data_IF_272379701121
#
_entry.id   IF_272379701121
#
_cell.length_a   1.000
_cell.length_b   1.000
_cell.length_c   1.000
_cell.angle_alpha   90.00
_cell.angle_beta   90.00
_cell.angle_gamma   90.00
#
_symmetry.space_group_name_H-M   'P 1'
#
loop_
_entity.id
_entity.type
_entity.pdbx_description
1 polymer ?
#
# COMPACT_ATOMS: atom_id res chain seq x y z
N UNK A 1 28.54 -2.46 5.87
CA UNK A 1 27.65 -3.27 6.85
C UNK A 1 26.81 -4.16 5.80
N UNK A 2 26.69 -5.59 6.17
CA UNK A 2 25.58 -6.13 5.44
C UNK A 2 23.91 -6.11 6.15
N UNK A 3 23.19 -5.42 5.83
CA UNK A 3 21.82 -5.09 6.44
C UNK A 3 21.26 -6.47 6.64
N UNK A 4 20.68 -6.96 7.63
CA UNK A 4 19.83 -8.43 7.91
C UNK A 4 18.96 -8.07 8.08
N UNK A 5 17.70 -8.53 7.21
CA UNK A 5 16.34 -8.42 7.15
C UNK A 5 15.67 -8.99 8.29
N UNK A 6 16.09 -9.73 9.17
CA UNK A 6 15.56 -10.40 10.32
C UNK A 6 15.18 -9.68 11.14
N UNK A 7 15.63 -8.01 11.72
CA UNK A 7 15.13 -7.31 12.46
C UNK A 7 13.90 -6.28 12.48
N UNK A 8 13.40 -6.07 11.24
CA UNK A 8 12.27 -5.37 10.57
C UNK A 8 11.07 -6.97 11.07
N UNK A 9 11.59 -8.13 10.47
CA UNK A 9 10.34 -9.27 10.48
C UNK A 9 10.36 -9.54 12.29
N UNK A 10 11.08 -9.18 12.97
CA UNK A 10 10.87 -9.53 14.54
C UNK A 10 10.04 -8.21 14.79
N UNK A 11 10.23 -7.28 14.51
CA UNK A 11 9.76 -6.11 15.28
C UNK A 11 8.05 -6.11 14.71
N UNK A 12 7.52 -6.89 13.51
CA UNK A 12 6.47 -6.87 13.08
C UNK A 12 5.65 -8.03 14.44
N UNK A 13 6.51 -9.08 14.17
CA UNK A 13 6.33 -10.70 15.23
C UNK A 13 5.52 -9.91 16.67
N UNK A 14 6.59 -9.20 16.84
CA UNK A 14 6.25 -8.69 18.69
C UNK A 14 4.64 -8.13 18.17
N UNK A 15 4.42 -6.96 17.36
CA UNK A 15 3.24 -6.40 17.73
C UNK A 15 2.38 -7.07 17.15
N UNK A 16 2.33 -8.30 16.13
CA UNK A 16 1.48 -9.14 16.11
C UNK A 16 1.13 -10.19 17.06
N UNK A 17 1.92 -10.59 17.74
CA UNK A 17 1.46 -10.81 19.68
C UNK A 17 0.99 -10.26 20.69
N UNK A 18 0.85 -8.82 20.35
CA UNK A 18 0.42 -7.98 21.17
C UNK A 18 -0.70 -7.69 20.71
N UNK A 19 -1.01 -7.81 19.61
CA UNK A 19 -3.04 -7.93 18.98
C UNK A 19 -3.51 -9.45 18.90
N UNK A 20 -2.47 -10.19 18.93
CA UNK A 20 -3.08 -11.85 19.76
C UNK A 20 -3.60 -11.83 20.96
N UNK A 21 -3.29 -10.86 21.61
CA UNK A 21 -3.24 -10.67 22.89
C UNK A 21 -5.08 -10.34 23.80
N UNK A 22 -5.29 -9.17 22.56
CA UNK A 22 -6.80 -8.65 22.72
C UNK A 22 -7.64 -9.83 22.05
N UNK A 23 -7.56 -10.72 21.90
CA UNK A 23 -8.51 -11.71 21.66
C UNK A 23 -9.92 -11.51 20.84
N UNK A 24 -9.23 -11.31 19.65
CA UNK A 24 -10.14 -11.33 18.20
C UNK A 24 -9.56 -12.85 17.36
N UNK A 25 -10.56 -13.42 16.44
CA UNK A 25 -10.27 -14.86 16.14
C UNK A 25 -8.83 -14.86 15.28
N UNK A 26 -8.14 -15.69 15.94
CA UNK A 26 -6.59 -15.91 15.58
C UNK A 26 -6.23 -16.67 14.06
N UNK A 27 -7.88 -17.02 13.52
CA UNK A 27 -7.40 -17.50 12.21
C UNK A 27 -7.79 -15.96 11.18
N UNK A 28 -8.83 -15.40 11.46
CA UNK A 28 -8.83 -14.29 10.44
C UNK A 28 -7.91 -13.27 10.43
N UNK A 29 -7.62 -12.83 11.78
CA UNK A 29 -5.82 -11.96 12.08
C UNK A 29 -4.97 -12.86 11.62
N UNK A 30 -4.68 -13.76 11.33
CA UNK A 30 -3.53 -14.89 10.99
C UNK A 30 -3.34 -14.12 9.36
N UNK A 31 -4.62 -14.77 8.77
CA UNK A 31 -4.54 -14.64 7.65
C UNK A 31 -4.78 -13.26 6.95
N UNK A 32 -5.23 -12.19 7.52
CA UNK A 32 -5.17 -10.88 7.33
C UNK A 32 -3.85 -10.01 7.28
N UNK A 33 -2.77 -10.49 8.61
CA UNK A 33 -1.23 -10.14 8.31
C UNK A 33 -0.68 -10.89 7.85
N UNK A 34 -0.65 -11.78 7.56
CA UNK A 34 0.23 -12.61 6.00
C UNK A 34 0.02 -12.40 4.55
N UNK A 35 -0.78 -11.42 4.32
CA UNK A 35 -1.08 -10.80 2.86
C UNK A 35 -0.74 -9.24 3.54
N UNK A 36 0.02 -9.16 4.25
CA UNK A 36 -0.18 -6.89 4.18
C UNK A 36 1.14 -6.87 3.47
N UNK A 37 0.68 -6.09 2.41
CA UNK A 37 1.78 -5.77 1.67
C UNK A 37 2.93 -4.61 2.23
N UNK A 38 4.06 -4.57 2.28
CA UNK A 38 4.73 -3.68 2.42
C UNK A 38 5.99 -3.02 1.96
N UNK A 39 6.47 -2.15 1.82
CA UNK A 39 7.73 -1.58 1.50
C UNK A 39 8.85 -0.83 2.43
N UNK A 40 10.13 -0.43 2.46
CA UNK A 40 10.92 -0.05 3.33
C UNK A 40 11.85 0.58 2.39
N UNK A 41 12.77 1.64 2.94
CA UNK A 41 12.86 2.85 2.41
C UNK A 41 13.65 3.83 3.53
N UNK A 42 14.60 4.54 2.66
CA UNK A 42 14.78 5.88 4.10
C UNK A 42 14.34 7.13 2.95
N UNK A 43 12.37 7.14 3.31
CA UNK A 43 11.98 7.87 2.99
C UNK A 43 11.33 9.60 3.30
N UNK A 44 12.26 9.80 4.92
CA UNK A 44 12.38 10.75 4.99
C UNK A 44 13.70 11.72 5.10
N UNK A 45 14.60 10.88 4.86
CA UNK A 45 15.91 11.57 4.54
C UNK A 45 17.22 11.33 5.25
N UNK A 46 16.64 10.93 6.53
CA UNK A 46 17.57 10.51 7.69
C UNK A 46 18.64 9.48 7.84
N UNK A 47 18.73 8.41 6.93
CA UNK A 47 19.38 7.55 6.62
C UNK A 47 19.24 6.05 7.56
N UNK A 48 18.23 6.43 7.93
CA UNK A 48 17.64 5.04 8.45
C UNK A 48 16.59 4.50 7.89
N UNK A 49 16.16 3.29 7.91
CA UNK A 49 15.20 2.27 7.01
C UNK A 49 13.81 2.42 7.72
N UNK A 50 12.48 3.16 7.19
CA UNK A 50 11.79 3.44 7.52
C UNK A 50 10.60 2.09 7.19
N UNK A 51 9.96 1.56 7.29
CA UNK A 51 8.95 0.46 7.22
C UNK A 51 7.53 1.31 6.66
N UNK A 52 7.15 1.34 5.06
CA UNK A 52 5.23 1.40 5.45
C UNK A 52 4.94 0.12 4.53
N UNK A 53 3.34 0.15 5.78
CA UNK A 53 2.57 -1.08 6.17
C UNK A 53 1.15 -0.06 5.09
N UNK A 54 0.92 -1.24 4.27
CA UNK A 54 -0.67 -0.83 3.86
C UNK A 54 -1.64 -1.14 4.48
N UNK A 55 -2.66 -1.12 4.81
CA UNK A 55 -3.71 -1.34 5.21
C UNK A 55 -4.97 -0.80 4.78
N UNK A 56 -6.22 -1.38 4.65
CA UNK A 56 -7.06 -1.03 4.29
C UNK A 56 -8.87 -0.80 5.50
N UNK A 57 -8.97 0.48 5.37
CA UNK A 57 -9.93 0.52 6.73
C UNK A 57 -11.31 1.22 6.02
N UNK A 58 -12.13 0.80 6.64
CA UNK A 58 -13.48 1.00 6.35
C UNK A 58 -13.91 2.69 6.66
N UNK A 59 -14.03 3.59 6.00
CA UNK A 59 -14.53 5.46 6.21
C UNK A 59 -15.59 5.59 7.30
N UNK A 60 -16.48 4.27 7.04
CA UNK A 60 -18.10 4.59 7.71
C UNK A 60 -17.34 4.10 9.37
N UNK A 61 -16.57 3.32 9.69
CA UNK A 61 -16.46 2.63 11.36
C UNK A 61 -15.36 2.35 11.12
N UNK A 62 -14.39 2.76 11.30
CA UNK A 62 -12.68 2.32 10.83
C UNK A 62 -12.47 0.76 11.10
N UNK A 63 -13.49 0.24 10.63
CA UNK A 63 -13.37 -1.19 10.98
C UNK A 63 -11.78 -1.71 9.53
N UNK A 64 -10.99 -2.30 10.17
CA UNK A 64 -10.38 -3.18 8.89
C UNK A 64 -11.37 -3.75 7.64
N UNK A 65 -10.71 -3.83 6.73
CA UNK A 65 -11.60 -4.33 4.78
C UNK A 65 -10.78 -5.48 4.73
N UNK A 66 -11.33 -6.35 4.53
CA UNK A 66 -10.42 -7.82 4.19
C UNK A 66 -11.10 -7.92 2.68
N UNK A 67 -9.88 -7.64 1.46
CA UNK A 67 -10.42 -7.86 0.22
C UNK A 67 -10.61 -9.33 -0.36
N UNK A 68 -11.42 -9.81 -0.17
CA UNK A 68 -11.53 -11.33 -1.00
C UNK A 68 -11.67 -11.60 -2.09
N UNK A 69 -10.50 -11.21 -3.21
CA UNK A 69 -10.79 -11.68 -3.96
C UNK A 69 -11.46 -12.68 -4.80
N UNK A 70 -11.56 -14.26 -4.30
CA UNK A 70 -12.58 -14.67 -4.96
C UNK A 70 -14.05 -15.06 -5.50
N UNK A 71 -14.41 -13.56 -4.83
CA UNK A 71 -15.89 -13.26 -5.33
C UNK A 71 -15.77 -12.54 -6.98
N UNK A 72 -17.14 -12.55 -7.49
CA UNK A 72 -17.10 -11.94 -8.82
C UNK A 72 -16.75 -10.04 -8.61
N UNK A 73 -16.50 -9.76 -9.55
CA UNK A 73 -16.52 -8.60 -9.42
C UNK A 73 -17.77 -7.21 -8.99
N UNK A 74 -19.09 -7.62 -9.60
CA UNK A 74 -20.10 -6.71 -9.18
C UNK A 74 -20.14 -7.22 -7.50
N UNK A 75 -20.08 -8.25 -6.99
CA UNK A 75 -19.44 -8.71 -5.45
C UNK A 75 -19.28 -7.63 -4.54
N UNK A 76 -17.80 -8.18 -5.42
CA UNK A 76 -16.58 -7.21 -5.17
C UNK A 76 -16.65 -5.64 -4.84
N UNK A 77 -17.09 -4.97 -6.13
CA UNK A 77 -17.83 -3.33 -5.57
C UNK A 77 -18.67 -3.36 -4.52
N UNK A 78 -19.67 -4.06 -4.28
CA UNK A 78 -21.18 -3.65 -4.19
C UNK A 78 -20.36 -3.91 -2.25
N UNK A 79 -19.42 -4.84 -1.99
CA UNK A 79 -18.89 -5.20 -0.49
C UNK A 79 -17.70 -3.96 -0.80
N UNK A 80 -17.10 -3.45 -1.35
CA UNK A 80 -16.02 -3.10 -1.34
C UNK A 80 -16.58 -1.33 -0.97
N UNK A 81 -16.99 -1.08 -2.00
CA UNK A 81 -17.45 0.04 -2.03
C UNK A 81 -18.67 1.18 -0.83
N UNK A 82 -19.26 -0.08 -0.32
CA UNK A 82 -20.36 0.08 0.66
C UNK A 82 -20.08 0.86 1.65
N UNK A 83 -18.33 -0.06 2.03
CA UNK A 83 -17.55 0.48 3.62
C UNK A 83 -16.50 1.89 3.37
N UNK A 84 -16.98 2.42 2.19
CA UNK A 84 -16.04 3.58 1.23
C UNK A 84 -14.56 3.42 2.02
N UNK A 85 -13.89 2.74 1.34
CA UNK A 85 -12.40 2.31 1.65
C UNK A 85 -11.55 3.42 1.58
N UNK A 86 -10.92 3.25 2.70
CA UNK A 86 -9.64 4.33 2.66
C UNK A 86 -8.40 3.43 2.33
N UNK A 87 -7.29 3.36 1.55
CA UNK A 87 -6.14 2.70 1.61
C UNK A 87 -5.05 3.62 2.41
N UNK A 88 -4.78 3.04 3.31
CA UNK A 88 -3.41 3.84 4.43
C UNK A 88 -2.06 3.08 3.97
N UNK A 89 -1.22 4.28 4.11
CA UNK A 89 0.63 3.54 4.76
C UNK A 89 0.65 4.27 5.29
N UNK A 90 1.08 3.73 6.66
CA UNK A 90 1.39 3.30 8.09
C UNK A 90 3.15 3.48 8.19
N UNK A 91 3.43 3.95 9.28
CA UNK A 91 4.77 4.00 9.53
C UNK A 91 4.96 4.43 11.30
N UNK A 92 5.84 3.77 11.85
CA UNK A 92 5.82 4.71 13.08
C UNK A 92 6.90 5.43 13.63
N UNK A 93 7.27 5.89 11.86
CA UNK A 93 8.23 7.26 12.36
C UNK A 93 7.47 8.50 11.53
N UNK A 94 6.74 8.01 10.44
CA UNK A 94 6.31 9.33 9.53
C UNK A 94 4.92 9.55 9.49
N UNK A 95 4.23 10.54 9.60
CA UNK A 95 3.08 10.45 8.92
C UNK A 95 1.91 9.34 8.07
N UNK A 96 1.35 9.33 8.33
CA UNK A 96 0.09 8.26 7.66
C UNK A 96 -0.23 8.80 6.08
N UNK A 97 -0.29 8.23 5.30
CA UNK A 97 -0.39 8.47 3.89
C UNK A 97 -1.74 7.64 3.51
N UNK A 98 -2.99 8.68 3.07
CA UNK A 98 -3.95 7.88 2.64
C UNK A 98 -4.58 8.40 1.06
N UNK A 99 -4.51 7.33 -0.16
CA UNK A 99 -4.25 7.48 -1.22
C UNK A 99 -5.27 8.21 -1.60
N UNK A 100 -6.79 7.34 -1.44
CA UNK A 100 -7.81 7.66 -2.27
C UNK A 100 -8.82 8.49 -1.47
N UNK A 101 -8.00 10.04 -0.70
CA UNK A 101 -9.21 10.73 0.58
C UNK A 101 -10.28 11.19 -0.51
N UNK A 102 -10.34 11.56 -2.10
CA UNK A 102 -11.30 11.96 -2.68
C UNK A 102 -11.99 11.59 -3.75
N UNK A 103 -11.41 9.67 -3.68
CA UNK A 103 -12.26 8.84 -4.59
C UNK A 103 -12.58 7.50 -3.63
N UNK A 104 -14.22 6.84 -3.89
CA UNK A 104 -14.57 6.26 -2.73
C UNK A 104 -14.85 4.74 -3.44
N UNK A 105 -14.52 4.40 -5.01
CA UNK A 105 -14.21 3.50 -5.51
C UNK A 105 -12.90 2.65 -5.95
N UNK A 106 -12.35 2.05 -4.80
CA UNK A 106 -11.38 1.54 -5.18
C UNK A 106 -11.21 0.01 -4.36
N UNK A 107 -10.66 -0.86 -5.26
CA UNK A 107 -10.77 -2.12 -4.92
C UNK A 107 -9.22 -2.71 -4.16
N UNK A 108 -8.24 -2.14 -4.28
CA UNK A 108 -7.34 -2.31 -3.67
C UNK A 108 -5.82 -1.41 -4.58
N UNK A 109 -4.74 -2.12 -4.50
CA UNK A 109 -3.26 -1.76 -4.86
C UNK A 109 -2.97 -2.64 -5.81
N UNK A 110 -2.37 -2.13 -7.18
CA UNK A 110 -1.81 -2.76 -8.16
C UNK A 110 -0.24 -2.70 -7.62
N UNK A 111 0.41 -1.37 -7.88
CA UNK A 111 1.43 -0.89 -7.54
C UNK A 111 2.07 -0.12 -6.27
N UNK A 112 2.60 -0.68 -5.20
CA UNK A 112 3.55 -0.32 -4.27
C UNK A 112 4.61 -0.11 -4.10
N UNK A 113 5.25 0.82 -4.68
CA UNK A 113 7.12 0.55 -5.24
C UNK A 113 7.67 1.97 -4.52
N UNK A 114 8.93 1.68 -3.58
CA UNK A 114 10.19 2.51 -3.59
C UNK A 114 11.00 2.52 -4.44
N UNK A 115 10.67 3.59 -4.76
CA UNK A 115 11.87 4.42 -6.29
C UNK A 115 12.85 4.81 -6.37
N UNK A 116 13.42 4.87 -5.16
CA UNK A 116 15.05 5.62 -4.01
C UNK A 116 14.67 7.17 -4.72
N UNK A 117 15.68 7.93 -3.88
CA UNK A 117 15.69 9.59 -4.41
C UNK A 117 15.53 9.55 -6.02
N UNK A 118 14.45 9.91 -6.72
CA UNK A 118 14.11 10.57 -8.36
C UNK A 118 14.44 11.98 -8.15
N UNK A 119 14.67 12.65 -7.07
CA UNK A 119 14.53 14.66 -6.89
C UNK A 119 15.84 14.88 -6.36
N UNK A 120 15.54 15.69 -6.02
CA UNK A 120 17.19 16.86 -5.25
C UNK A 120 17.13 17.17 -4.17
N UNK A 121 16.21 16.10 -3.27
CA UNK A 121 15.82 16.44 -1.75
C UNK A 121 15.93 14.69 -0.93
N UNK A 122 16.43 15.08 0.13
CA UNK A 122 16.79 13.98 0.70
C UNK A 122 15.46 12.96 0.80
N UNK A 123 15.50 11.49 0.78
CA UNK A 123 14.57 10.72 0.94
C UNK A 123 14.54 9.95 -0.07
N UNK A 124 13.65 9.03 -0.05
CA UNK A 124 12.86 7.88 -1.33
C UNK A 124 11.76 8.29 -1.44
N UNK A 125 11.36 8.14 -2.70
CA UNK A 125 10.21 8.61 -3.39
C UNK A 125 9.67 7.10 -3.45
N UNK A 126 8.17 7.15 -3.07
CA UNK A 126 7.15 5.72 -3.51
C UNK A 126 6.19 5.68 -4.93
N UNK A 127 6.06 5.30 -5.59
CA UNK A 127 5.35 4.78 -6.79
C UNK A 127 4.06 4.05 -6.15
N UNK A 128 3.13 4.49 -6.66
CA UNK A 128 1.90 4.41 -6.44
C UNK A 128 0.85 3.64 -7.27
N UNK A 129 -0.07 2.30 -7.93
CA UNK A 129 -1.15 2.32 -8.58
C UNK A 129 -2.36 2.12 -8.26
N UNK A 130 -3.47 2.25 -7.96
CA UNK A 130 -4.87 2.25 -7.12
C UNK A 130 -5.39 1.29 -8.07
N UNK A 131 -6.28 0.17 -7.58
CA UNK A 131 -6.79 -0.34 -8.40
C UNK A 131 -8.76 0.36 -8.68
N UNK A 132 -8.54 0.76 -9.13
CA UNK A 132 -9.83 1.64 -9.40
C UNK A 132 -11.17 0.92 -9.73
N UNK A 133 -12.44 1.00 -8.71
CA UNK A 133 -13.49 0.60 -9.38
C UNK A 133 -14.20 0.91 -10.81
N UNK A 134 -14.06 1.11 -12.05
CA UNK A 134 -14.57 2.32 -13.01
C UNK A 134 -14.37 1.46 -14.38
N UNK A 135 -14.36 0.08 -14.34
CA UNK A 135 -14.44 -0.69 -15.36
C UNK A 135 -13.67 0.11 -16.43
N UNK A 136 -12.65 0.90 -16.42
CA UNK A 136 -11.60 1.37 -17.40
C UNK A 136 -10.51 0.63 -17.32
N UNK A 137 -9.97 0.41 -18.82
CA UNK A 137 -8.55 -0.42 -18.88
C UNK A 137 -7.60 0.75 -17.90
N UNK A 138 -7.84 1.99 -17.78
CA UNK A 138 -6.71 2.80 -17.66
C UNK A 138 -6.82 3.08 -16.07
N UNK A 139 -5.74 2.98 -15.35
CA UNK A 139 -4.98 3.41 -14.18
C UNK A 139 -4.51 4.79 -13.95
N UNK A 140 -4.11 5.23 -12.70
CA UNK A 140 -3.69 6.03 -12.04
C UNK A 140 -2.08 6.33 -11.54
N UNK A 141 -0.77 6.26 -12.36
CA UNK A 141 0.03 6.00 -11.57
C UNK A 141 0.71 7.43 -10.76
N UNK A 142 0.68 7.26 -9.39
CA UNK A 142 0.36 8.75 -8.48
C UNK A 142 2.42 8.18 -8.02
N UNK A 143 2.57 9.33 -7.82
CA UNK A 143 4.63 9.16 -7.35
C UNK A 143 4.67 10.38 -6.15
N UNK A 144 4.18 10.07 -5.10
CA UNK A 144 4.48 10.82 -3.72
C UNK A 144 6.13 11.21 -3.31
N UNK A 145 6.69 11.99 -2.33
CA UNK A 145 7.84 12.19 -1.31
C UNK A 145 7.41 12.81 -0.07
N UNK A 146 7.93 12.34 0.80
CA UNK A 146 7.94 12.69 1.83
C UNK A 146 8.41 14.09 2.79
N UNK A 147 7.73 14.87 2.97
CA UNK A 147 8.30 16.02 3.09
C UNK A 147 8.18 16.96 4.71
N UNK A 148 8.48 17.60 5.32
CA UNK A 148 8.66 18.15 6.71
C UNK A 148 6.87 18.13 6.63
N UNK A 149 5.56 18.70 5.95
CA UNK A 149 4.53 18.29 6.25
C UNK A 149 3.81 17.36 6.12
N UNK A 150 4.90 16.43 5.87
CA UNK A 150 4.25 14.75 5.39
C UNK A 150 3.96 15.04 4.00
N UNK A 151 3.62 13.79 3.59
CA UNK A 151 3.65 13.11 2.08
C UNK A 151 2.69 13.97 0.95
N UNK A 152 3.40 14.16 -0.44
CA UNK A 152 3.02 15.40 -1.12
C UNK A 152 3.30 14.42 -2.32
N UNK A 153 1.46 14.97 -3.23
CA UNK A 153 1.97 14.03 -4.46
C UNK A 153 2.90 14.86 -5.36
N UNK A 154 4.17 14.58 -5.96
CA UNK A 154 4.69 15.18 -7.03
C UNK A 154 4.55 14.88 -8.38
N UNK A 155 4.21 13.67 -8.69
CA UNK A 155 3.74 13.11 -10.25
C UNK A 155 2.20 12.87 -10.38
N UNK A 156 1.87 12.90 -11.19
CA UNK A 156 0.45 12.17 -11.86
C UNK A 156 0.86 11.85 -13.28
N UNK A 157 0.55 10.07 -13.36
CA UNK A 157 0.60 10.07 -15.02
C UNK A 157 -0.77 9.03 -14.96
N UNK A 158 -1.56 8.81 -16.06
CA UNK A 158 -1.99 7.56 -17.08
C UNK A 158 -1.66 6.33 -17.10
N UNK A 159 -1.76 4.99 -16.63
CA UNK A 159 -1.04 4.13 -17.08
C UNK A 159 -2.16 3.06 -18.11
N UNK A 160 -2.32 2.18 -18.81
CA UNK A 160 -2.79 1.29 -18.89
C UNK A 160 -2.74 0.48 -17.83
N UNK A 161 -3.77 -0.66 -18.02
CA UNK A 161 -4.17 -1.93 -16.95
C UNK A 161 -2.78 -2.99 -17.59
N UNK A 162 -2.66 -2.98 -18.85
CA UNK A 162 -1.25 -4.03 -20.17
C UNK A 162 -0.13 -3.70 -19.50
N UNK A 163 0.10 -2.48 -19.08
CA UNK A 163 1.68 -1.68 -18.87
C UNK A 163 1.99 -1.61 -17.35
N UNK A 164 1.14 -2.20 -16.44
CA UNK A 164 0.98 -2.00 -14.66
C UNK A 164 2.20 -3.73 -14.80
N UNK A 165 3.23 -3.26 -14.10
CA UNK A 165 4.36 -4.60 -14.30
C UNK A 165 3.27 -5.56 -12.78
N UNK A 166 3.67 -6.95 -13.51
CA UNK A 166 3.06 -8.02 -12.54
C UNK A 166 4.26 -8.14 -11.69
N UNK A 167 4.49 -7.45 -10.36
CA UNK A 167 5.31 -7.65 -9.43
C UNK A 167 5.41 -8.87 -8.87
N UNK A 168 4.31 -9.59 -8.83
CA UNK A 168 3.85 -10.70 -7.86
C UNK A 168 4.41 -11.85 -8.66
N UNK A 169 4.14 -11.75 -9.87
CA UNK A 169 5.25 -12.96 -10.71
C UNK A 169 6.88 -12.71 -10.98
N UNK A 170 7.41 -11.57 -10.70
CA UNK A 170 8.27 -11.18 -11.13
C UNK A 170 8.75 -11.23 -12.43
N UNK A 171 8.07 -11.28 -13.48
CA UNK A 171 8.11 -11.44 -14.92
C UNK A 171 7.82 -9.99 -15.34
N UNK A 172 8.82 -9.47 -15.85
CA UNK A 172 8.73 -8.31 -16.63
C UNK A 172 8.26 -8.77 -17.88
N UNK A 173 7.00 -7.87 -17.77
CA UNK A 173 6.55 -8.12 -19.55
C UNK A 173 7.32 -7.12 -20.44
N UNK A 174 8.29 -7.60 -21.06
CA UNK A 174 8.78 -6.62 -22.10
C UNK A 174 8.03 -5.43 -22.86
N UNK A 175 8.22 -4.19 -22.30
CA UNK A 175 7.49 -2.85 -23.26
C UNK A 175 7.97 -3.69 -24.96
N UNK A 176 6.66 -3.41 -25.26
CA UNK A 176 6.04 -3.09 -26.62
C UNK A 176 6.27 -1.77 -27.26
N UNK A 177 7.82 -1.48 -27.89
CA UNK A 177 7.70 -0.02 -28.38
C UNK A 177 6.66 0.00 -29.69
#
# INVERSE_FOLDING_TARGET
MAFNPGWAQQKHEKSVQQQLKNGQGTDDVLEALSGQEFITGDFNGDRQPDTLTVSFVSRIDNSPILINTDLDYDQLIQKTVAKKPILELTSDNLQTLHLNKDNFYILGLDLLQNIGNINTFPGDEIAVILKAADWSGINVCSIYTYSRSGWIKIKETEIREEEIPDIRTRKFKPWKR
#
